data_IF_896977597950
#
_entry.id   IF_896977597950
#
_cell.length_a   1.000
_cell.length_b   1.000
_cell.length_c   1.000
_cell.angle_alpha   90.00
_cell.angle_beta   90.00
_cell.angle_gamma   90.00
#
_symmetry.space_group_name_H-M   'P 1'
#
loop_
_entity.id
_entity.type
_entity.pdbx_description
1 polymer ?
#
# COMPACT_ATOMS: atom_id res chain seq x y z
N UNK A 1 -4.04 -14.35 8.63
CA UNK A 1 -4.49 -14.67 7.58
C UNK A 1 -5.19 -15.78 6.90
N UNK A 2 -6.04 -15.97 6.53
CA UNK A 2 -6.84 -16.62 6.90
C UNK A 2 -6.93 -17.34 5.59
N UNK A 3 -7.16 -18.42 5.39
CA UNK A 3 -6.78 -19.18 4.18
C UNK A 3 -8.18 -19.27 3.72
N UNK A 4 -8.59 -20.08 3.08
CA UNK A 4 -9.93 -20.63 3.02
C UNK A 4 -9.92 -20.84 2.29
N UNK A 5 -10.25 -21.13 2.30
CA UNK A 5 -10.65 -22.86 2.54
C UNK A 5 -11.32 -22.95 1.42
N UNK A 6 -11.26 -23.47 1.38
CA UNK A 6 -12.03 -24.04 0.44
C UNK A 6 -12.78 -24.74 0.19
N UNK A 7 -13.44 -24.55 0.40
CA UNK A 7 -14.33 -25.10 -0.25
C UNK A 7 -14.77 -25.51 -0.37
N UNK A 8 -15.40 -25.98 -0.82
CA UNK A 8 -16.63 -25.53 -0.90
C UNK A 8 -17.43 -25.28 -1.22
N UNK A 9 -17.80 -24.58 -1.10
CA UNK A 9 -18.29 -23.46 -1.74
C UNK A 9 -17.55 -22.71 -0.76
N UNK A 10 -16.49 -22.35 -1.71
CA UNK A 10 -15.40 -21.30 -0.86
C UNK A 10 -15.82 -19.89 -1.48
N UNK A 11 -16.41 -20.37 -2.32
CA UNK A 11 -16.70 -18.10 -3.01
C UNK A 11 -17.67 -17.83 -1.93
N UNK A 12 -17.92 -17.79 -0.87
CA UNK A 12 -18.44 -17.56 0.12
C UNK A 12 -17.48 -16.84 1.11
N UNK A 13 -16.53 -17.76 1.10
CA UNK A 13 -15.10 -17.54 2.03
C UNK A 13 -14.09 -16.48 1.28
N UNK A 14 -14.47 -16.17 0.36
CA UNK A 14 -12.99 -15.26 -0.68
C UNK A 14 -13.50 -13.99 -0.31
N UNK A 15 -15.02 -13.51 -0.41
CA UNK A 15 -15.53 -12.36 -0.10
C UNK A 15 -15.53 -11.64 1.31
N UNK A 16 -15.53 -12.46 2.20
CA UNK A 16 -15.30 -12.11 3.39
C UNK A 16 -13.45 -11.74 3.56
N UNK A 17 -13.03 -12.38 2.98
CA UNK A 17 -11.21 -12.60 2.86
C UNK A 17 -10.28 -11.79 1.98
N UNK A 18 -11.27 -10.65 1.68
CA UNK A 18 -10.57 -9.35 0.63
C UNK A 18 -9.97 -8.96 1.10
N UNK A 19 -8.38 -8.53 0.93
CA UNK A 19 -7.64 -7.99 0.89
C UNK A 19 -7.73 -6.36 1.25
N UNK A 20 -7.28 -5.76 2.04
CA UNK A 20 -7.24 -3.75 2.05
C UNK A 20 -5.76 -3.29 1.65
N UNK A 21 -6.16 -2.46 0.76
CA UNK A 21 -4.35 -2.27 0.17
C UNK A 21 -4.68 -0.50 0.68
N UNK A 22 -3.63 -0.02 0.81
CA UNK A 22 -2.86 1.36 0.94
C UNK A 22 -2.25 1.38 -0.50
N UNK A 23 -2.64 2.43 -0.94
CA UNK A 23 -1.27 2.95 -2.39
C UNK A 23 -0.49 3.93 -2.25
N UNK A 24 0.72 3.73 -2.72
CA UNK A 24 1.87 4.83 -2.04
C UNK A 24 2.33 5.19 -3.71
N UNK A 25 2.57 6.66 -3.85
CA UNK A 25 3.29 7.09 -5.19
C UNK A 25 3.81 7.98 -4.68
N UNK A 26 4.78 8.33 -5.87
CA UNK A 26 5.80 9.29 -6.05
C UNK A 26 5.37 10.54 -6.75
N UNK A 27 5.55 12.00 -6.47
CA UNK A 27 5.59 12.77 -7.65
C UNK A 27 7.14 13.45 -7.35
N UNK A 28 7.28 13.40 -8.62
CA UNK A 28 9.21 14.06 -8.99
C UNK A 28 8.76 15.03 -10.00
N UNK A 29 10.20 15.64 -10.34
CA UNK A 29 9.75 16.39 -11.31
C UNK A 29 10.14 15.61 -12.91
N UNK A 30 9.83 14.36 -12.36
CA UNK A 30 9.81 13.44 -14.28
C UNK A 30 8.46 12.81 -13.77
N UNK A 31 7.84 12.89 -12.97
CA UNK A 31 6.68 12.44 -12.60
C UNK A 31 5.76 13.49 -12.52
N UNK A 32 4.80 14.41 -12.60
CA UNK A 32 3.86 15.00 -12.24
C UNK A 32 2.64 14.43 -11.34
N UNK A 33 2.08 15.37 -11.03
CA UNK A 33 1.15 15.20 -9.90
C UNK A 33 -0.06 14.21 -11.07
N UNK A 34 -0.35 15.05 -12.02
CA UNK A 34 -1.07 14.09 -12.77
C UNK A 34 -0.81 12.39 -13.34
N UNK A 35 0.09 12.34 -13.71
CA UNK A 35 1.15 11.40 -14.13
C UNK A 35 0.93 10.53 -13.05
N UNK A 36 1.21 10.95 -11.87
CA UNK A 36 1.16 10.20 -10.42
C UNK A 36 -0.10 9.97 -10.27
N UNK A 37 -1.11 9.72 -10.84
CA UNK A 37 -2.91 9.81 -9.94
C UNK A 37 -3.17 8.79 -11.29
N UNK A 38 -2.55 8.98 -12.47
CA UNK A 38 -2.86 8.21 -13.37
C UNK A 38 -2.51 6.94 -13.37
N UNK A 39 -1.03 6.84 -12.69
CA UNK A 39 -0.79 5.38 -12.29
C UNK A 39 -0.88 4.82 -11.43
N UNK A 40 -1.69 5.50 -10.45
CA UNK A 40 -1.88 5.02 -8.85
C UNK A 40 -3.54 4.83 -9.42
N UNK A 41 -4.25 4.92 -9.94
CA UNK A 41 -5.77 4.75 -11.22
C UNK A 41 -5.58 3.22 -11.73
N UNK A 42 -4.50 2.99 -12.31
CA UNK A 42 -4.24 1.78 -13.38
C UNK A 42 -3.70 0.52 -11.66
N UNK A 43 -2.98 1.41 -10.96
CA UNK A 43 -2.94 -0.06 -9.63
C UNK A 43 -3.54 0.13 -8.88
N UNK A 44 -4.68 0.45 -8.75
CA UNK A 44 -5.97 0.54 -8.11
C UNK A 44 -6.56 -0.31 -8.79
N UNK A 45 -6.73 -0.42 -9.91
CA UNK A 45 -7.50 -1.20 -11.19
C UNK A 45 -6.87 -2.76 -10.94
N UNK A 46 -5.73 -2.87 -11.24
CA UNK A 46 -5.11 -3.97 -10.72
C UNK A 46 -5.03 -4.81 -9.58
N UNK A 47 -5.03 -3.64 -8.55
CA UNK A 47 -5.39 -4.24 -7.14
C UNK A 47 -6.78 -5.31 -6.87
N UNK A 48 -7.61 -3.99 -7.39
CA UNK A 48 -9.29 -4.28 -7.61
C UNK A 48 -9.49 -5.88 -8.09
N UNK A 49 -8.67 -5.99 -9.58
CA UNK A 49 -9.36 -7.43 -10.50
C UNK A 49 -8.36 -8.27 -9.33
N UNK A 50 -7.22 -7.91 -8.58
CA UNK A 50 -6.39 -9.36 -7.78
C UNK A 50 -7.29 -9.43 -6.52
N UNK A 51 -8.76 -8.85 -6.43
CA UNK A 51 -9.36 -8.95 -5.29
C UNK A 51 -8.91 -8.32 -4.16
N UNK A 52 -8.10 -7.42 -3.83
CA UNK A 52 -7.84 -6.24 -3.16
C UNK A 52 -8.86 -5.26 -2.97
N UNK A 53 -8.93 -4.08 -1.87
CA UNK A 53 -9.94 -3.11 -1.84
C UNK A 53 -8.98 -2.15 -1.43
N UNK A 54 -8.88 -1.37 -2.28
CA UNK A 54 -7.94 0.32 -1.57
C UNK A 54 -9.03 0.71 -1.04
N UNK A 55 -7.95 1.59 0.47
CA UNK A 55 -8.82 2.14 1.29
C UNK A 55 -7.97 3.65 1.41
N UNK A 56 -6.96 4.03 1.13
CA UNK A 56 -6.43 5.08 0.67
C UNK A 56 -5.19 5.09 0.03
N UNK A 57 -4.92 6.41 -0.69
CA UNK A 57 -3.92 6.56 -0.96
C UNK A 57 -3.38 7.83 -0.76
N UNK A 58 -1.45 7.36 -0.17
CA UNK A 58 -0.66 8.47 -0.03
C UNK A 58 0.66 9.21 -1.11
N UNK A 59 0.70 10.17 -1.60
CA UNK A 59 1.02 10.44 -2.15
C UNK A 59 2.25 11.26 -1.57
N UNK A 60 3.84 11.94 -2.13
CA UNK A 60 4.58 12.68 -1.64
C UNK A 60 5.46 13.16 -2.74
N UNK A 61 5.77 14.33 -2.82
CA UNK A 61 6.46 15.40 -3.40
C UNK A 61 7.75 15.28 -3.22
N UNK A 62 8.86 14.83 -3.95
CA UNK A 62 10.39 14.21 -3.73
C UNK A 62 10.99 14.66 -5.23
N UNK A 63 12.13 15.67 -4.92
CA UNK A 63 12.97 15.37 -5.85
C UNK A 63 13.40 13.65 -6.82
N UNK A 64 13.53 12.38 -6.12
CA UNK A 64 13.69 11.53 -6.50
C UNK A 64 13.68 10.51 -5.42
N UNK A 65 13.15 9.05 -5.26
CA UNK A 65 12.75 8.01 -4.21
C UNK A 65 13.98 8.15 -3.53
N UNK A 66 13.93 8.42 -1.99
CA UNK A 66 15.02 7.95 -1.24
C UNK A 66 15.48 7.02 -1.60
N UNK A 67 16.48 6.35 -1.34
CA UNK A 67 17.61 5.15 -1.39
C UNK A 67 17.61 3.93 -0.29
N UNK A 68 17.23 5.00 0.80
CA UNK A 68 16.96 3.99 2.08
C UNK A 68 15.64 3.58 2.13
N UNK A 69 14.38 4.44 1.78
CA UNK A 69 13.22 4.71 2.43
C UNK A 69 12.21 4.34 1.33
N UNK A 70 12.65 5.09 0.21
CA UNK A 70 12.00 5.44 -0.68
C UNK A 70 11.15 6.62 -0.51
N UNK A 71 10.57 7.32 0.41
CA UNK A 71 9.69 7.39 0.96
C UNK A 71 10.29 8.81 2.05
N UNK A 72 10.00 10.08 2.24
CA UNK A 72 10.75 10.54 3.47
C UNK A 72 10.06 10.13 4.93
N UNK A 73 10.99 10.02 5.89
CA UNK A 73 10.30 9.32 7.06
C UNK A 73 9.41 9.96 7.71
N UNK A 74 8.93 11.20 7.87
CA UNK A 74 7.81 11.63 7.74
C UNK A 74 6.49 10.87 7.36
N UNK A 75 6.77 11.02 6.07
CA UNK A 75 5.44 9.84 5.27
C UNK A 75 5.68 9.01 6.10
N UNK A 76 6.38 8.00 5.92
CA UNK A 76 6.55 6.74 6.42
C UNK A 76 5.64 6.65 7.69
N UNK A 77 6.22 7.69 8.62
CA UNK A 77 4.99 7.90 9.84
C UNK A 77 3.89 7.79 10.00
N UNK A 78 3.53 8.87 8.84
CA UNK A 78 1.79 9.48 8.53
C UNK A 78 1.51 8.18 8.47
N UNK A 79 2.07 7.01 7.56
CA UNK A 79 0.93 5.42 7.04
C UNK A 79 0.82 4.44 7.91
N UNK A 80 2.21 4.91 8.87
CA UNK A 80 2.50 4.13 10.63
C UNK A 80 1.32 4.95 11.31
N UNK A 81 0.71 5.80 10.92
CA UNK A 81 0.00 6.36 11.97
C UNK A 81 -1.03 6.01 11.66
N UNK A 82 -1.81 5.61 9.94
CA UNK A 82 -2.80 5.50 9.86
C UNK A 82 -3.21 4.22 9.97
N UNK A 83 -2.50 3.17 9.76
CA UNK A 83 -2.45 1.71 9.74
C UNK A 83 -2.87 0.98 11.50
N UNK A 84 -1.97 2.17 12.39
CA UNK A 84 -2.47 1.61 13.67
C UNK A 84 -3.70 2.39 14.08
N UNK A 85 -4.19 3.10 13.46
CA UNK A 85 -5.79 3.82 13.73
C UNK A 85 -6.59 3.02 13.31
N UNK A 86 -6.50 2.70 12.19
CA UNK A 86 -7.29 1.70 11.19
C UNK A 86 -7.58 -0.10 12.63
N UNK A 87 -6.42 -0.40 12.41
CA UNK A 87 -6.42 -1.57 13.85
C UNK A 87 -6.74 -1.36 14.78
N UNK A 88 -6.74 -0.13 15.55
CA UNK A 88 -7.45 0.39 16.13
C UNK A 88 -8.97 0.07 16.60
N UNK A 89 -9.52 0.74 15.37
CA UNK A 89 -10.72 0.36 14.77
C UNK A 89 -11.09 -1.16 14.16
N UNK A 90 -10.38 -1.74 14.47
CA UNK A 90 -10.67 -3.25 13.79
C UNK A 90 -10.62 -3.27 12.55
N UNK A 91 -10.13 -2.49 11.72
CA UNK A 91 -10.03 -2.45 10.45
C UNK A 91 -8.35 -2.66 10.10
N UNK A 92 -7.99 -4.00 9.81
CA UNK A 92 -7.12 -4.62 9.68
C UNK A 92 -6.23 -4.13 8.31
N UNK A 93 -4.95 -3.55 7.82
CA UNK A 93 -4.76 -3.43 6.44
C UNK A 93 -3.74 -4.36 6.15
N UNK A 94 -3.89 -5.14 5.11
CA UNK A 94 -3.24 -5.83 4.82
C UNK A 94 -2.19 -6.08 3.83
N UNK A 95 -2.30 -4.79 3.13
CA UNK A 95 -1.12 -4.88 2.37
C UNK A 95 -0.62 -3.04 1.88
N UNK A 96 0.37 -3.08 1.52
CA UNK A 96 0.95 -1.59 1.19
C UNK A 96 1.61 -1.76 0.08
N UNK A 97 0.85 -0.98 -1.30
CA UNK A 97 1.49 -1.34 -2.24
C UNK A 97 2.03 -0.24 -2.74
N UNK A 98 3.58 -0.32 -3.45
CA UNK A 98 4.31 0.79 -3.57
C UNK A 98 4.09 0.66 -5.58
N UNK A 99 3.89 2.05 -6.02
CA UNK A 99 4.12 2.25 -7.57
C UNK A 99 5.40 2.34 -7.72
N UNK A 100 6.21 1.47 -8.02
CA UNK A 100 7.18 1.49 -8.16
C UNK A 100 7.98 0.25 -7.75
N UNK A 101 9.02 -0.09 -8.28
CA UNK A 101 9.88 -1.37 -7.92
C UNK A 101 11.16 -0.96 -7.01
N UNK A 102 11.28 -1.51 -5.74
CA UNK A 102 11.94 -1.39 -4.45
C UNK A 102 13.03 -1.87 -4.61
N UNK A 103 13.85 -1.66 -4.11
CA UNK A 103 15.00 -2.20 -3.66
C UNK A 103 14.48 -3.71 -2.14
N UNK A 104 15.65 -4.77 -1.84
CA UNK A 104 15.81 -5.15 -0.68
C UNK A 104 16.06 -4.50 0.27
N UNK A 105 16.98 -3.61 0.18
CA UNK A 105 17.34 -2.69 1.10
C UNK A 105 16.20 -1.79 1.43
N UNK A 106 15.55 -1.12 0.59
CA UNK A 106 14.28 -0.22 0.98
C UNK A 106 13.20 -0.84 1.63
N UNK A 107 12.67 -2.17 1.17
CA UNK A 107 11.69 -2.92 1.92
C UNK A 107 12.00 -3.05 3.37
N UNK A 108 13.18 -3.70 3.72
CA UNK A 108 13.87 -3.82 4.57
C UNK A 108 13.42 -2.46 5.55
N UNK A 109 13.95 -1.59 4.93
CA UNK A 109 14.11 -0.10 5.92
C UNK A 109 12.58 0.44 6.13
N UNK A 110 11.93 0.19 5.48
CA UNK A 110 10.47 0.38 5.39
C UNK A 110 9.19 -0.58 6.57
N UNK A 111 10.08 -1.67 6.13
CA UNK A 111 9.37 -2.47 7.53
C UNK A 111 9.72 -2.01 8.75
N UNK A 112 11.25 -2.11 9.22
CA UNK A 112 11.36 -1.76 10.25
C UNK A 112 10.72 -0.25 10.73
N UNK A 113 10.82 0.64 9.98
CA UNK A 113 9.95 1.89 10.15
C UNK A 113 8.74 1.62 10.58
N UNK A 114 7.44 0.72 9.73
CA UNK A 114 6.06 0.77 9.98
C UNK A 114 6.06 -0.24 11.38
N UNK A 115 7.05 -0.48 11.60
CA UNK A 115 6.31 -1.77 13.03
C UNK A 115 7.33 -0.73 14.00
N UNK A 116 7.90 0.02 14.34
CA UNK A 116 8.50 0.81 15.23
C UNK A 116 7.77 1.88 15.47
#
# INVERSE_FOLDING_TARGET
>A
MREFKENRNSEIITEAQAETAILVGLITPNQNERKTTEYLDELEFLATTAGAVTVKRFTQRLNGPSSVTYLGIGKLQEIRAYIEQEEEAEREIGMVIFDDELSAKQLRNIEKEARE
#
